data_IF_731650483942
#
_entry.id   IF_731650483942
#
_cell.length_a   1.000
_cell.length_b   1.000
_cell.length_c   1.000
_cell.angle_alpha   90.00
_cell.angle_beta   90.00
_cell.angle_gamma   90.00
#
_symmetry.space_group_name_H-M   'P 1'
#
loop_
_entity.id
_entity.type
_entity.pdbx_description
1 polymer ?
#
# COMPACT_ATOMS: atom_id res chain seq x y z
N UNK A 1 -46.95 -47.90 -26.02
CA UNK A 1 -47.53 -47.11 -24.90
C UNK A 1 -47.01 -45.50 -24.75
N UNK A 2 -48.22 -44.92 -24.96
CA UNK A 2 -48.11 -43.58 -24.81
C UNK A 2 -47.83 -43.16 -23.54
N UNK A 3 -46.92 -41.93 -22.63
CA UNK A 3 -47.32 -41.98 -21.25
C UNK A 3 -48.92 -40.70 -21.61
N UNK A 4 -49.57 -41.58 -20.45
CA UNK A 4 -51.10 -40.61 -20.54
C UNK A 4 -50.46 -39.29 -19.66
N UNK A 5 -51.38 -38.44 -19.40
CA UNK A 5 -50.95 -37.00 -18.85
C UNK A 5 -51.19 -36.80 -17.38
N UNK A 6 -51.90 -37.63 -17.00
CA UNK A 6 -51.91 -37.93 -14.90
C UNK A 6 -49.85 -38.38 -14.84
N UNK A 7 -49.69 -39.74 -15.83
CA UNK A 7 -48.38 -40.20 -15.49
C UNK A 7 -47.17 -39.11 -15.24
N UNK A 8 -47.74 -38.68 -16.74
CA UNK A 8 -46.67 -37.30 -16.86
C UNK A 8 -46.41 -36.23 -15.29
N UNK A 9 -47.95 -35.70 -14.77
CA UNK A 9 -48.20 -34.87 -13.90
C UNK A 9 -47.46 -35.28 -12.60
N UNK A 10 -47.79 -36.70 -12.29
CA UNK A 10 -46.93 -37.11 -11.07
C UNK A 10 -45.49 -37.28 -10.93
N UNK A 11 -44.63 -37.74 -12.53
CA UNK A 11 -43.27 -37.47 -12.77
C UNK A 11 -42.92 -35.91 -12.39
N UNK A 12 -43.97 -34.94 -12.65
CA UNK A 12 -43.13 -33.88 -12.81
C UNK A 12 -43.05 -33.25 -11.32
N UNK A 13 -44.34 -33.36 -10.24
CA UNK A 13 -45.16 -33.06 -9.29
C UNK A 13 -43.50 -34.09 -8.47
N UNK A 14 -43.16 -35.18 -8.31
CA UNK A 14 -41.88 -36.03 -7.97
C UNK A 14 -40.39 -35.25 -8.24
N UNK A 15 -40.27 -34.97 -9.53
CA UNK A 15 -38.95 -33.72 -9.33
C UNK A 15 -38.92 -32.43 -8.75
N UNK A 16 -40.02 -31.76 -8.86
CA UNK A 16 -40.26 -30.29 -8.52
C UNK A 16 -39.88 -30.75 -6.92
N UNK A 17 -40.60 -31.92 -5.93
CA UNK A 17 -40.06 -32.33 -4.57
C UNK A 17 -38.72 -32.44 -4.57
N UNK A 18 -37.95 -33.15 -5.66
CA UNK A 18 -36.66 -33.52 -5.60
C UNK A 18 -35.78 -32.31 -5.17
N UNK A 19 -35.70 -31.32 -6.46
CA UNK A 19 -35.29 -30.11 -6.81
C UNK A 19 -35.53 -28.94 -5.77
N UNK A 20 -36.91 -29.08 -4.87
CA UNK A 20 -36.75 -28.22 -3.35
C UNK A 20 -35.81 -28.70 -2.45
N UNK A 21 -36.47 -30.00 -2.46
CA UNK A 21 -34.81 -30.50 -1.03
C UNK A 21 -33.58 -30.76 -1.55
N UNK A 22 -33.51 -30.72 -2.99
CA UNK A 22 -31.65 -29.90 -3.22
C UNK A 22 -31.88 -28.95 -3.09
N UNK A 23 -32.44 -27.66 -2.68
CA UNK A 23 -32.45 -26.26 -2.66
C UNK A 23 -32.09 -25.70 -1.30
N UNK A 24 -32.83 -26.30 -0.82
CA UNK A 24 -33.41 -26.37 1.07
C UNK A 24 -31.30 -26.54 1.55
N UNK A 25 -30.86 -27.81 0.34
CA UNK A 25 -29.08 -27.93 1.07
C UNK A 25 -27.77 -27.66 0.64
N UNK A 26 -28.29 -26.58 -0.30
CA UNK A 26 -27.70 -25.58 -0.95
C UNK A 26 -26.66 -24.71 -0.10
N UNK A 27 -25.72 -24.27 0.14
CA UNK A 27 -25.17 -23.56 0.99
C UNK A 27 -25.40 -22.16 0.55
N UNK A 28 -25.99 -20.93 1.88
CA UNK A 28 -25.98 -19.74 1.51
C UNK A 28 -24.79 -18.93 1.64
N UNK A 29 -24.23 -18.01 0.81
CA UNK A 29 -23.03 -16.88 0.74
C UNK A 29 -23.72 -16.24 1.90
N UNK A 30 -22.26 -15.86 2.92
CA UNK A 30 -22.59 -14.77 3.78
C UNK A 30 -22.73 -13.37 3.44
N UNK A 31 -23.42 -12.33 3.42
CA UNK A 31 -23.54 -10.81 2.60
C UNK A 31 -23.39 -9.95 3.75
N UNK A 32 -22.39 -9.80 3.73
CA UNK A 32 -22.23 -7.96 4.94
C UNK A 32 -23.78 -7.12 4.39
N UNK A 33 -24.58 -6.34 5.32
CA UNK A 33 -25.68 -6.13 4.85
C UNK A 33 -25.21 -4.46 5.86
N UNK A 34 -24.77 -4.55 6.61
CA UNK A 34 -24.53 -2.81 7.27
C UNK A 34 -24.00 -3.49 9.03
N UNK A 35 -24.08 -2.25 9.63
CA UNK A 35 -24.05 -1.99 10.88
C UNK A 35 -25.12 -1.19 11.53
N UNK A 36 -25.93 -2.31 12.76
CA UNK A 36 -27.02 -1.61 13.72
C UNK A 36 -26.21 -1.32 15.01
N UNK A 37 -27.18 -0.02 15.60
CA UNK A 37 -26.20 0.39 16.65
C UNK A 37 -26.55 -0.72 17.98
N UNK A 38 -27.88 -1.08 18.20
CA UNK A 38 -28.26 -2.75 19.14
C UNK A 38 -29.23 -3.72 18.61
N UNK A 39 -29.10 -4.61 19.03
CA UNK A 39 -29.50 -5.93 18.66
C UNK A 39 -31.39 -5.72 18.13
N UNK A 40 -32.04 -4.62 19.05
CA UNK A 40 -33.21 -4.35 18.58
C UNK A 40 -33.39 -3.62 17.09
N UNK A 41 -32.24 -3.13 16.60
CA UNK A 41 -32.45 -2.72 15.49
C UNK A 41 -32.27 -3.38 13.94
N UNK A 42 -32.28 -4.59 14.41
CA UNK A 42 -32.14 -5.90 13.45
C UNK A 42 -33.10 -6.15 13.08
N UNK A 43 -33.36 -6.13 11.56
CA UNK A 43 -34.02 -6.29 10.87
C UNK A 43 -35.03 -7.76 11.01
N UNK A 44 -36.56 -7.39 10.73
CA UNK A 44 -37.49 -9.07 11.12
C UNK A 44 -37.75 -9.47 9.59
N UNK A 45 -37.19 -9.07 8.82
CA UNK A 45 -37.36 -9.33 7.34
C UNK A 45 -36.00 -9.46 6.66
N UNK A 46 -35.36 -11.55 6.77
CA UNK A 46 -33.94 -10.90 6.25
C UNK A 46 -33.99 -12.34 5.86
N UNK A 47 -33.24 -12.97 4.41
CA UNK A 47 -33.05 -14.04 3.81
C UNK A 47 -31.25 -14.65 4.62
N UNK A 48 -31.45 -16.19 4.56
CA UNK A 48 -30.09 -17.15 5.02
C UNK A 48 -28.93 -16.87 4.55
N UNK A 49 -28.00 -16.29 5.53
CA UNK A 49 -26.69 -15.58 5.21
C UNK A 49 -26.54 -13.73 5.01
N UNK A 50 -27.67 -13.48 5.82
CA UNK A 50 -27.54 -11.96 5.58
C UNK A 50 -26.69 -11.66 7.28
N UNK A 51 -26.05 -10.85 6.97
CA UNK A 51 -24.63 -10.50 8.25
C UNK A 51 -24.73 -8.86 8.65
N UNK A 52 -25.03 -8.75 10.10
CA UNK A 52 -24.92 -7.20 10.53
C UNK A 52 -23.98 -7.27 11.53
N UNK A 53 -23.54 -5.99 11.67
CA UNK A 53 -22.61 -5.50 13.22
C UNK A 53 -23.70 -5.22 13.88
N UNK A 54 -23.63 -5.70 14.99
CA UNK A 54 -23.75 -4.82 16.41
C UNK A 54 -22.98 -4.22 17.25
N UNK A 55 -23.09 -3.03 16.97
CA UNK A 55 -21.83 -1.85 17.48
C UNK A 55 -22.02 -1.57 18.78
N UNK A 56 -22.77 -1.83 19.70
CA UNK A 56 -22.86 -1.95 21.45
C UNK A 56 -22.83 -3.63 21.50
N UNK A 57 -23.14 -3.63 22.85
CA UNK A 57 -22.89 -4.61 23.50
C UNK A 57 -24.55 -5.63 23.81
N UNK A 58 -25.00 -6.67 23.37
CA UNK A 58 -25.77 -7.34 22.73
C UNK A 58 -26.38 -8.91 23.61
N UNK A 59 -26.87 -9.71 23.28
CA UNK A 59 -27.71 -10.86 23.99
C UNK A 59 -26.40 -11.94 22.95
N UNK A 60 -25.78 -11.47 21.80
CA UNK A 60 -25.31 -12.12 21.11
C UNK A 60 -23.73 -11.86 20.90
N UNK A 61 -23.15 -11.25 22.32
CA UNK A 61 -21.93 -10.89 22.49
C UNK A 61 -21.65 -9.41 22.87
N UNK A 62 -20.13 -9.13 23.15
CA UNK A 62 -19.82 -7.94 23.00
C UNK A 62 -19.92 -7.34 22.04
N UNK A 63 -19.66 -5.38 22.43
CA UNK A 63 -19.66 -4.41 21.27
C UNK A 63 -18.73 -5.18 19.79
N UNK A 64 -19.92 -4.83 18.60
CA UNK A 64 -19.09 -4.84 17.51
C UNK A 64 -19.29 -6.04 16.92
N UNK A 65 -19.64 -7.12 17.48
CA UNK A 65 -20.25 -8.45 17.19
C UNK A 65 -21.25 -8.75 15.49
N UNK A 66 -20.36 -9.54 15.20
CA UNK A 66 -21.22 -10.07 13.65
C UNK A 66 -21.95 -11.05 13.76
N UNK A 67 -23.33 -10.78 13.33
CA UNK A 67 -24.36 -11.89 13.35
C UNK A 67 -24.67 -12.26 12.27
N UNK A 68 -25.05 -13.30 11.64
CA UNK A 68 -25.68 -13.84 10.78
C UNK A 68 -26.88 -14.70 10.73
N UNK A 69 -28.21 -13.92 9.86
CA UNK A 69 -29.47 -14.73 9.56
C UNK A 69 -29.19 -16.14 9.17
N UNK A 70 -29.45 -17.09 10.36
CA UNK A 70 -29.54 -18.35 9.78
C UNK A 70 -31.43 -19.29 9.99
N UNK A 71 -31.93 -19.98 9.54
CA UNK A 71 -32.56 -21.01 9.13
C UNK A 71 -33.11 -20.85 10.68
N UNK A 72 -32.64 -20.71 11.76
CA UNK A 72 -33.05 -20.63 12.93
C UNK A 72 -33.68 -19.34 13.80
N UNK A 73 -32.73 -18.13 13.34
CA UNK A 73 -32.75 -16.68 13.52
C UNK A 73 -31.37 -16.09 13.30
N UNK A 74 -30.98 -15.35 14.38
CA UNK A 74 -29.23 -14.70 14.05
C UNK A 74 -29.01 -15.55 15.29
N UNK A 75 -27.33 -15.59 14.66
CA UNK A 75 -26.64 -16.43 15.50
C UNK A 75 -25.50 -15.51 15.31
N UNK A 76 -24.47 -15.40 16.27
CA UNK A 76 -23.47 -15.23 16.43
C UNK A 76 -22.24 -15.47 15.79
N UNK A 77 -21.59 -14.95 15.17
CA UNK A 77 -20.10 -15.50 14.12
C UNK A 77 -19.13 -15.76 15.23
N UNK A 78 -19.38 -15.96 16.87
CA UNK A 78 -17.91 -15.85 17.63
C UNK A 78 -17.75 -14.47 17.58
N UNK A 79 -17.00 -14.59 19.08
CA UNK A 79 -15.73 -13.03 19.21
C UNK A 79 -14.64 -12.83 18.38
N UNK A 80 -14.87 -11.30 18.25
CA UNK A 80 -13.21 -10.93 17.88
C UNK A 80 -12.58 -11.76 18.93
N UNK A 81 -11.31 -12.34 17.93
CA UNK A 81 -10.33 -13.06 18.61
C UNK A 81 -9.07 -11.76 19.14
N UNK A 82 -9.23 -11.59 20.37
CA UNK A 82 -8.45 -10.75 20.71
C UNK A 82 -6.74 -11.42 21.02
N UNK A 83 -6.37 -10.97 19.77
CA UNK A 83 -4.88 -11.36 19.61
C UNK A 83 -4.12 -11.26 20.70
N UNK A 84 -4.15 -10.04 21.40
CA UNK A 84 -3.40 -9.76 22.77
C UNK A 84 -3.10 -10.63 24.10
N UNK A 85 -4.47 -11.76 23.86
CA UNK A 85 -4.31 -12.52 24.60
C UNK A 85 -3.17 -13.94 24.19
N UNK A 86 -2.87 -13.59 22.93
CA UNK A 86 -1.77 -14.56 21.73
C UNK A 86 -0.28 -13.64 22.29
N UNK A 87 -0.33 -12.86 22.68
CA UNK A 87 1.30 -12.10 22.89
C UNK A 87 1.36 -12.36 24.57
N UNK A 88 1.89 -13.75 24.86
CA UNK A 88 2.33 -13.48 26.03
C UNK A 88 3.95 -12.74 26.15
N UNK A 89 3.76 -12.01 27.06
CA UNK A 89 4.79 -11.16 28.03
C UNK A 89 5.95 -11.61 27.87
N UNK A 90 6.19 -13.29 27.25
CA UNK A 90 7.25 -14.14 27.40
C UNK A 90 7.95 -13.99 25.75
N UNK A 91 7.07 -13.76 24.82
CA UNK A 91 7.31 -13.43 23.41
C UNK A 91 7.77 -12.01 22.95
N UNK A 92 7.60 -10.74 24.00
CA UNK A 92 7.87 -9.61 23.65
C UNK A 92 9.70 -9.60 24.15
N UNK A 93 10.22 -9.24 23.01
CA UNK A 93 11.75 -9.05 23.64
C UNK A 93 11.56 -8.26 24.74
N UNK A 94 12.94 -8.13 25.45
CA UNK A 94 12.87 -7.08 26.69
C UNK A 94 12.58 -5.49 26.38
N UNK A 95 13.07 -5.28 25.42
CA UNK A 95 13.53 -3.70 25.24
C UNK A 95 11.77 -3.22 24.56
N UNK A 96 11.40 -4.31 24.16
CA UNK A 96 9.15 -3.48 23.66
C UNK A 96 8.73 -3.84 25.13
N UNK A 97 9.07 -4.48 26.21
CA UNK A 97 8.47 -4.32 27.51
C UNK A 97 8.85 -3.10 27.85
N UNK A 98 9.68 -2.13 27.81
CA UNK A 98 10.28 -0.71 28.48
C UNK A 98 8.79 -0.43 28.13
N UNK A 99 8.29 0.85 29.29
CA UNK A 99 7.64 1.54 29.53
C UNK A 99 7.87 3.02 28.54
N UNK A 100 9.28 3.09 28.04
CA UNK A 100 9.70 4.27 27.56
C UNK A 100 10.80 3.22 26.49
N UNK A 101 10.32 3.82 24.94
CA UNK A 101 11.26 3.11 23.96
C UNK A 101 12.67 4.11 24.42
N UNK A 102 13.45 3.70 23.48
CA UNK A 102 14.62 4.47 23.71
C UNK A 102 14.80 5.81 21.86
N UNK A 103 15.26 6.87 22.94
CA UNK A 103 14.79 7.65 21.88
C UNK A 103 16.62 7.99 20.96
N UNK A 104 16.25 7.57 19.83
CA UNK A 104 17.68 8.12 19.26
C UNK A 104 17.90 9.73 18.76
N UNK A 105 18.82 10.23 19.03
CA UNK A 105 19.63 11.43 18.22
C UNK A 105 19.80 11.08 17.18
N UNK A 106 19.56 12.11 16.03
CA UNK A 106 20.15 11.83 14.85
C UNK A 106 21.63 11.56 14.66
N UNK A 107 22.07 12.05 15.73
CA UNK A 107 23.54 11.70 15.69
C UNK A 107 23.84 10.25 15.76
N UNK A 108 22.90 9.54 16.55
CA UNK A 108 23.43 8.43 16.70
C UNK A 108 23.12 7.54 15.41
N UNK A 109 21.84 7.58 14.64
CA UNK A 109 21.48 6.68 13.66
C UNK A 109 21.99 7.16 12.42
N UNK A 110 22.86 8.47 12.33
CA UNK A 110 23.62 9.00 10.80
C UNK A 110 22.34 9.86 10.48
N UNK A 111 21.08 9.98 11.19
CA UNK A 111 20.26 10.93 10.24
C UNK A 111 20.57 12.37 10.53
N UNK A 112 19.89 13.19 9.67
CA UNK A 112 20.47 14.43 9.34
C UNK A 112 19.72 15.22 10.73
N UNK A 113 19.95 16.23 10.88
CA UNK A 113 19.39 16.84 12.08
C UNK A 113 18.33 17.56 11.76
N UNK A 114 17.12 17.56 12.40
CA UNK A 114 16.01 17.96 11.98
C UNK A 114 16.06 19.89 11.50
N UNK A 115 17.17 20.79 11.84
CA UNK A 115 17.47 22.06 11.18
C UNK A 115 18.46 21.98 10.10
N UNK A 116 18.47 20.47 9.27
CA UNK A 116 19.52 21.07 7.81
C UNK A 116 18.56 21.41 6.89
N UNK A 117 19.39 22.50 6.32
CA UNK A 117 18.21 22.92 4.96
C UNK A 117 19.27 22.32 3.89
N UNK A 118 18.15 21.16 3.72
CA UNK A 118 18.06 20.56 2.05
C UNK A 118 18.07 21.28 0.72
N UNK A 119 18.69 22.38 0.32
CA UNK A 119 18.64 22.24 -0.98
C UNK A 119 17.80 22.06 -1.93
N UNK A 120 16.40 22.67 -2.49
CA UNK A 120 15.65 22.41 -2.98
C UNK A 120 15.25 22.74 -4.70
N UNK A 121 16.44 23.50 -4.51
CA UNK A 121 16.43 24.28 -6.06
C UNK A 121 18.04 24.17 -6.42
N UNK A 122 18.48 24.00 -7.88
CA UNK A 122 19.92 24.13 -7.83
C UNK A 122 20.60 25.19 -8.23
N UNK A 123 20.04 26.79 -7.99
CA UNK A 123 20.27 27.46 -6.84
C UNK A 123 20.64 28.00 -5.84
N UNK A 124 20.45 26.84 -4.85
CA UNK A 124 20.56 26.63 -3.50
C UNK A 124 21.97 26.07 -3.46
N UNK A 125 22.31 25.29 -4.27
CA UNK A 125 23.00 24.20 -4.55
C UNK A 125 24.05 25.30 -4.27
N UNK A 126 25.73 25.01 -3.60
CA UNK A 126 26.89 25.23 -3.73
C UNK A 126 27.92 24.20 -3.89
N UNK A 127 28.79 24.56 -4.97
CA UNK A 127 29.72 23.42 -5.50
C UNK A 127 30.24 22.79 -4.70
N UNK A 128 30.23 21.61 -4.65
CA UNK A 128 31.36 20.69 -3.85
C UNK A 128 32.43 20.59 -4.27
N UNK A 129 33.58 21.68 -3.33
CA UNK A 129 34.98 20.96 -3.51
C UNK A 129 35.84 19.53 -3.26
N UNK A 130 35.25 18.49 -2.47
CA UNK A 130 35.90 17.82 -2.71
C UNK A 130 35.33 16.32 -2.67
N UNK A 131 34.03 16.95 -3.50
CA UNK A 131 33.52 15.53 -4.42
C UNK A 131 33.59 15.90 -6.02
N UNK A 132 34.21 17.00 -6.50
CA UNK A 132 34.27 17.23 -7.79
C UNK A 132 35.35 16.13 -8.67
N UNK A 133 35.36 15.67 -9.60
CA UNK A 133 35.65 14.45 -10.30
C UNK A 133 36.98 15.45 -11.10
N UNK A 134 36.80 16.72 -11.48
CA UNK A 134 37.52 17.43 -12.33
C UNK A 134 38.11 19.18 -11.64
N UNK A 135 39.46 19.11 -11.49
CA UNK A 135 40.10 20.18 -11.63
C UNK A 135 39.75 21.76 -11.52
N UNK A 136 39.42 22.48 -11.12
CA UNK A 136 39.55 23.85 -11.53
C UNK A 136 40.74 24.11 -12.77
N UNK A 137 41.67 23.59 -12.55
CA UNK A 137 43.19 23.31 -13.44
C UNK A 137 42.98 22.99 -14.50
N UNK A 138 42.28 21.77 -14.76
CA UNK A 138 41.93 21.01 -16.11
C UNK A 138 40.59 22.11 -16.30
N UNK A 139 39.57 22.66 -15.83
CA UNK A 139 38.73 23.13 -16.67
C UNK A 139 39.49 24.29 -17.25
N UNK A 140 40.26 24.98 -16.27
CA UNK A 140 41.16 26.07 -16.91
C UNK A 140 41.78 25.71 -18.22
N UNK A 141 42.50 24.49 -18.51
CA UNK A 141 42.87 24.62 -19.46
C UNK A 141 41.97 23.98 -20.87
N UNK A 142 41.09 23.48 -20.13
CA UNK A 142 39.99 22.96 -21.37
C UNK A 142 39.35 24.23 -21.73
N UNK A 143 38.79 25.45 -21.09
CA UNK A 143 38.84 26.66 -21.81
C UNK A 143 39.51 28.04 -22.02
N UNK A 144 40.69 27.49 -22.40
CA UNK A 144 41.38 28.10 -23.25
C UNK A 144 41.47 28.62 -24.23
N UNK A 145 41.75 29.32 -24.84
CA UNK A 145 41.54 29.73 -26.42
C UNK A 145 42.39 28.74 -26.64
N UNK A 146 41.97 27.53 -27.91
CA UNK A 146 43.09 26.45 -28.72
C UNK A 146 44.40 27.24 -29.35
N UNK A 147 45.04 27.09 -28.70
CA UNK A 147 46.17 27.51 -29.59
C UNK A 147 46.88 25.63 -30.05
N UNK A 148 46.22 25.74 -31.25
CA UNK A 148 47.08 24.66 -31.99
C UNK A 148 48.20 24.74 -32.84
N UNK A 149 49.32 24.73 -32.10
CA UNK A 149 50.58 24.77 -32.96
C UNK A 149 51.02 22.87 -33.29
N UNK A 150 51.55 22.58 -34.99
CA UNK A 150 52.39 21.24 -34.73
C UNK A 150 53.00 22.09 -36.31
N UNK A 151 54.04 21.44 -36.14
CA UNK A 151 54.72 21.82 -37.62
C UNK A 151 54.90 23.15 -37.89
N UNK A 152 55.36 24.44 -37.36
CA UNK A 152 56.02 25.75 -37.79
C UNK A 152 54.72 26.70 -37.62
N UNK A 153 53.76 26.20 -37.55
CA UNK A 153 52.12 27.11 -38.09
C UNK A 153 51.30 26.91 -36.57
N UNK A 154 51.42 27.72 -36.15
CA UNK A 154 50.05 28.33 -35.12
C UNK A 154 49.21 29.20 -35.33
N UNK A 155 47.85 28.36 -35.23
CA UNK A 155 46.32 28.65 -35.28
C UNK A 155 45.86 29.37 -33.92
N UNK A 156 45.52 30.78 -34.35
CA UNK A 156 44.85 31.03 -32.97
C UNK A 156 43.55 32.27 -33.73
N UNK A 157 42.92 32.21 -32.51
CA UNK A 157 41.53 33.11 -32.94
C UNK A 157 41.63 35.01 -32.55
N UNK A 158 42.00 35.48 -34.23
CA UNK A 158 41.95 36.97 -33.85
C UNK A 158 40.53 37.66 -33.50
N UNK A 159 40.65 38.38 -32.54
CA UNK A 159 39.74 38.52 -31.41
C UNK A 159 39.32 40.18 -31.96
N UNK A 160 40.42 40.95 -32.86
CA UNK A 160 39.71 42.24 -33.34
C UNK A 160 39.33 41.93 -34.55
N UNK A 161 39.50 40.75 -35.62
CA UNK A 161 39.17 40.47 -36.62
C UNK A 161 38.26 39.56 -36.97
N UNK A 162 37.61 39.21 -35.51
CA UNK A 162 36.85 37.80 -35.55
C UNK A 162 36.97 37.01 -36.56
N UNK A 163 38.12 36.82 -36.72
CA UNK A 163 38.77 35.84 -37.44
C UNK A 163 39.51 34.60 -36.99
N UNK A 164 39.89 33.12 -38.07
CA UNK A 164 40.86 32.82 -37.22
C UNK A 164 42.01 33.38 -38.28
N UNK A 165 43.61 33.04 -37.50
CA UNK A 165 44.79 33.67 -37.88
C UNK A 165 45.69 32.07 -37.80
N UNK A 166 46.17 31.97 -38.74
CA UNK A 166 47.66 31.50 -39.18
C UNK A 166 48.74 32.34 -39.28
N UNK A 167 49.74 31.93 -38.29
CA UNK A 167 51.38 32.51 -38.20
C UNK A 167 52.04 31.39 -38.34
N UNK A 168 53.06 31.64 -38.98
CA UNK A 168 54.23 30.69 -39.12
C UNK A 168 55.56 31.15 -38.69
N UNK A 169 56.28 30.20 -37.96
CA UNK A 169 57.34 30.27 -37.55
C UNK A 169 58.42 30.49 -38.37
N UNK A 170 59.38 30.63 -38.35
CA UNK A 170 60.26 30.40 -39.12
C UNK A 170 61.30 29.28 -38.19
#
# INVERSE_FOLDING_TARGET
MSLTAKKVYAILNGKIVKINGIIETIKHPVVYQGSVKNESELPQKTEIGWMYNIQEKSSYGEAGMNVVWTKDGWDAMGAMIDTSLFLEKTDLADWAKQPQKPSYTAKEVGALPENVLIPTKLSELTGDATHRTVTDAEKNNWNKVAEISSDGITFSINTAKNCLQATYGE
#
